data_IF_911147165346
#
_entry.id   IF_911147165346
#
_cell.length_a   1.000
_cell.length_b   1.000
_cell.length_c   1.000
_cell.angle_alpha   90.00
_cell.angle_beta   90.00
_cell.angle_gamma   90.00
#
_symmetry.space_group_name_H-M   'P 1'
#
loop_
_entity.id
_entity.type
_entity.pdbx_description
1 polymer ?
#
# COMPACT_ATOMS: atom_id res chain seq x y z
N UNK A 1 -12.57 12.95 -27.54
CA UNK A 1 -13.16 12.84 -26.28
C UNK A 1 -14.57 13.44 -26.18
N UNK A 2 -15.50 13.36 -25.97
CA UNK A 2 -16.69 13.68 -25.49
C UNK A 2 -16.75 14.93 -24.10
N UNK A 3 -16.89 16.12 -24.14
CA UNK A 3 -16.92 16.74 -22.80
C UNK A 3 -17.66 15.99 -21.88
N UNK A 4 -18.94 15.23 -22.19
CA UNK A 4 -19.72 14.53 -21.23
C UNK A 4 -19.24 12.98 -20.79
N UNK A 5 -17.71 13.29 -21.32
CA UNK A 5 -17.49 11.78 -21.25
C UNK A 5 -15.93 12.24 -20.23
N UNK A 6 -15.66 13.04 -20.12
CA UNK A 6 -14.51 13.85 -19.90
C UNK A 6 -14.87 14.21 -18.11
N UNK A 7 -16.06 14.67 -18.41
CA UNK A 7 -16.93 14.98 -16.64
C UNK A 7 -17.50 14.18 -16.29
N UNK A 8 -17.45 12.62 -16.36
CA UNK A 8 -17.97 11.73 -16.30
C UNK A 8 -17.18 10.74 -15.40
N UNK A 9 -15.62 11.60 -15.96
CA UNK A 9 -14.56 10.23 -15.52
C UNK A 9 -14.63 11.00 -14.40
N UNK A 10 -14.69 11.78 -13.55
CA UNK A 10 -14.38 12.76 -12.55
C UNK A 10 -15.39 12.13 -11.29
N UNK A 11 -16.73 11.48 -11.70
CA UNK A 11 -17.47 10.82 -10.92
C UNK A 11 -16.66 9.91 -9.86
N UNK A 12 -16.90 9.86 -9.09
CA UNK A 12 -16.45 8.92 -7.70
C UNK A 12 -16.67 7.33 -8.10
N UNK A 13 -16.05 6.43 -8.33
CA UNK A 13 -16.28 5.33 -8.34
C UNK A 13 -16.84 4.89 -6.96
N UNK A 14 -18.00 4.43 -7.40
CA UNK A 14 -18.46 3.98 -5.64
C UNK A 14 -17.70 2.68 -5.40
N UNK A 15 -16.72 2.70 -4.47
CA UNK A 15 -16.41 1.45 -3.02
C UNK A 15 -17.40 0.57 -3.14
N UNK A 16 -17.32 -0.88 -3.21
CA UNK A 16 -17.97 -1.39 -3.06
C UNK A 16 -17.69 -2.23 -1.32
N UNK A 17 -16.95 -1.73 -0.57
CA UNK A 17 -16.40 -1.99 0.34
C UNK A 17 -17.59 -1.67 1.81
N UNK A 18 -17.44 -2.43 2.62
CA UNK A 18 -18.55 -2.51 3.48
C UNK A 18 -18.43 -1.03 4.30
N UNK A 19 -19.18 -0.59 5.13
CA UNK A 19 -19.23 0.58 5.98
C UNK A 19 -18.14 0.05 7.46
N UNK A 20 -18.21 -1.10 7.76
CA UNK A 20 -17.79 -1.74 8.42
C UNK A 20 -16.11 -1.83 8.36
N UNK A 21 -15.77 -2.11 7.33
CA UNK A 21 -14.32 -2.49 6.71
C UNK A 21 -14.11 -1.16 6.46
N UNK A 22 -14.93 0.07 6.18
CA UNK A 22 -14.50 1.35 5.96
C UNK A 22 -13.64 2.27 7.32
N UNK A 23 -14.84 1.93 8.16
CA UNK A 23 -14.18 2.24 10.01
C UNK A 23 -13.04 1.46 10.74
N UNK A 24 -12.78 -0.14 10.01
CA UNK A 24 -11.83 -0.81 10.21
C UNK A 24 -10.48 -0.14 10.04
N UNK A 25 -10.75 0.11 9.14
CA UNK A 25 -9.02 0.83 8.07
C UNK A 25 -8.77 2.22 8.69
N UNK A 26 -9.97 2.99 9.12
CA UNK A 26 -9.60 4.12 9.50
C UNK A 26 -9.20 4.21 11.04
N UNK A 27 -9.81 3.18 11.79
CA UNK A 27 -9.26 3.24 13.19
C UNK A 27 -7.69 2.12 13.51
N UNK A 28 -7.95 0.78 12.42
CA UNK A 28 -6.71 0.76 12.17
C UNK A 28 -5.48 1.52 11.79
N UNK A 29 -6.07 2.26 11.01
CA UNK A 29 -4.62 3.22 10.74
C UNK A 29 -4.40 4.48 11.54
N UNK A 30 -5.91 5.01 12.31
CA UNK A 30 -5.38 5.74 12.86
C UNK A 30 -4.64 4.90 14.22
N UNK A 31 -4.49 4.21 15.26
CA UNK A 31 -4.26 3.38 15.77
C UNK A 31 -2.75 2.88 16.00
N UNK A 32 -1.99 2.53 14.49
CA UNK A 32 -0.82 2.15 14.53
C UNK A 32 -0.32 3.83 14.24
N UNK A 33 -0.48 4.81 13.55
CA UNK A 33 -0.15 5.65 13.82
C UNK A 33 0.45 6.67 15.38
N UNK A 34 -0.53 6.28 15.58
CA UNK A 34 -0.80 6.43 17.64
C UNK A 34 0.50 5.90 18.02
N UNK A 35 0.63 4.53 17.66
CA UNK A 35 1.32 3.34 18.57
C UNK A 35 2.53 3.70 17.97
N UNK A 36 3.00 4.11 16.35
CA UNK A 36 4.12 4.43 16.25
C UNK A 36 4.72 5.55 16.84
N UNK A 37 4.01 6.74 16.92
CA UNK A 37 4.08 7.82 17.26
C UNK A 37 4.52 7.82 18.85
N UNK A 38 3.88 6.77 20.14
CA UNK A 38 4.20 6.46 21.02
C UNK A 38 5.69 6.02 21.19
N UNK A 39 5.69 4.62 20.59
CA UNK A 39 6.86 4.00 20.31
C UNK A 39 8.01 4.98 20.24
N UNK A 40 7.64 6.37 19.52
CA UNK A 40 9.16 6.23 18.94
C UNK A 40 9.58 7.95 19.89
N UNK A 41 8.20 8.30 20.83
CA UNK A 41 8.85 8.94 22.02
C UNK A 41 9.38 8.40 22.56
N UNK A 42 8.52 7.32 23.63
CA UNK A 42 9.29 6.50 24.66
C UNK A 42 10.67 5.74 24.05
N UNK A 43 11.30 5.65 22.97
CA UNK A 43 12.32 4.96 22.70
C UNK A 43 13.50 6.07 23.10
N UNK A 44 14.87 4.99 23.46
CA UNK A 44 16.17 5.76 24.05
C UNK A 44 16.32 7.15 22.97
N UNK A 45 16.48 8.08 23.32
CA UNK A 45 17.29 9.18 22.26
C UNK A 45 18.47 8.83 22.34
N UNK A 46 18.90 9.07 21.44
CA UNK A 46 20.48 8.67 21.29
C UNK A 46 21.19 9.72 20.33
N UNK A 47 20.85 11.04 20.98
CA UNK A 47 21.88 12.21 20.50
C UNK A 47 21.31 12.94 19.16
N UNK A 48 19.80 12.22 18.78
CA UNK A 48 19.10 13.18 17.82
C UNK A 48 17.50 12.12 18.34
N UNK A 49 16.78 13.49 18.15
CA UNK A 49 15.27 13.13 18.37
C UNK A 49 14.55 12.02 17.62
N UNK A 50 14.11 11.11 17.85
CA UNK A 50 13.09 10.15 17.18
C UNK A 50 12.12 10.65 16.58
N UNK A 51 12.09 10.80 14.81
CA UNK A 51 10.83 11.63 14.63
C UNK A 51 10.24 10.70 13.59
N UNK A 52 8.44 10.88 13.31
CA UNK A 52 7.73 10.46 13.10
C UNK A 52 8.02 10.84 11.62
N UNK A 53 8.39 10.32 10.75
CA UNK A 53 8.16 10.50 9.19
C UNK A 53 6.74 10.57 8.31
N UNK A 54 6.45 11.55 7.95
CA UNK A 54 5.47 12.00 7.47
C UNK A 54 5.01 10.98 6.41
N UNK A 55 5.72 10.37 5.55
CA UNK A 55 4.94 9.28 4.29
C UNK A 55 4.66 8.26 5.29
N UNK A 56 4.74 7.95 6.46
CA UNK A 56 4.26 6.85 7.28
C UNK A 56 2.71 6.95 7.55
N UNK A 57 1.99 8.06 7.55
CA UNK A 57 0.65 8.43 7.38
C UNK A 57 -0.04 8.15 5.91
N UNK A 58 0.55 8.43 5.03
CA UNK A 58 0.44 7.81 3.67
C UNK A 58 0.79 6.02 3.28
N UNK A 59 2.23 5.50 3.84
CA UNK A 59 1.84 4.03 4.10
C UNK A 59 1.08 3.27 5.03
N UNK A 60 0.13 4.09 6.06
CA UNK A 60 -1.14 3.56 7.03
C UNK A 60 -2.02 3.21 5.72
N UNK A 61 -2.56 4.51 4.93
CA UNK A 61 -3.55 4.50 4.10
C UNK A 61 -3.08 2.94 3.41
N UNK A 62 -2.15 2.66 2.80
CA UNK A 62 -2.01 1.61 1.86
C UNK A 62 -2.15 -0.32 3.12
N UNK A 63 -1.39 0.28 4.18
CA UNK A 63 -1.58 -1.52 4.90
C UNK A 63 -2.97 -1.48 5.37
N UNK A 64 -3.80 -0.18 6.07
CA UNK A 64 -5.04 -0.36 6.39
C UNK A 64 -6.00 -0.50 5.53
N UNK A 65 -5.70 0.41 4.58
CA UNK A 65 -6.95 0.62 3.42
C UNK A 65 -7.05 -0.44 2.81
N UNK A 66 -6.18 -0.99 2.32
CA UNK A 66 -5.72 -2.17 0.70
C UNK A 66 -4.69 -3.18 1.48
N UNK A 67 -4.98 -3.66 2.48
CA UNK A 67 -3.85 -4.47 2.99
C UNK A 67 -3.55 -5.42 1.74
N UNK A 68 -4.14 -6.18 0.81
CA UNK A 68 -3.92 -7.06 0.00
C UNK A 68 -3.43 -6.41 -1.27
N UNK A 69 -3.29 -5.16 -1.37
CA UNK A 69 -2.63 -4.41 -2.35
C UNK A 69 -1.11 -5.27 -2.65
N UNK A 70 -0.57 -5.67 -3.84
CA UNK A 70 1.14 -5.72 -3.95
C UNK A 70 2.04 -5.15 -3.29
N UNK A 71 1.44 -3.38 -3.68
CA UNK A 71 2.11 -2.04 -2.74
C UNK A 71 2.23 -2.02 -1.32
N UNK A 72 1.35 -2.56 -0.86
CA UNK A 72 1.37 -3.02 0.50
C UNK A 72 2.54 -3.94 1.64
N UNK A 73 2.56 -4.60 0.72
CA UNK A 73 3.77 -5.72 1.21
C UNK A 73 5.10 -5.59 1.94
N UNK A 74 5.70 -6.57 2.43
CA UNK A 74 6.92 -6.35 3.51
C UNK A 74 7.73 -5.76 2.53
N UNK A 75 7.97 -6.56 1.41
CA UNK A 75 9.13 -6.25 0.72
C UNK A 75 8.96 -4.48 0.08
N UNK A 76 7.72 -3.97 -0.38
CA UNK A 76 7.71 -2.80 -1.09
C UNK A 76 7.66 -1.85 0.03
N UNK A 77 6.99 -1.74 1.60
CA UNK A 77 7.18 -0.94 2.27
C UNK A 77 9.14 -0.83 2.97
N UNK A 78 9.44 -2.16 3.25
CA UNK A 78 11.02 -2.10 3.87
C UNK A 78 11.89 -1.39 2.35
N UNK A 79 11.56 -1.93 1.59
CA UNK A 79 12.46 -1.57 0.15
C UNK A 79 12.30 -0.62 -0.08
N UNK A 80 11.31 -0.22 -0.52
CA UNK A 80 10.59 1.46 -0.98
C UNK A 80 11.23 2.45 0.23
N UNK A 81 10.96 2.54 1.40
CA UNK A 81 11.54 3.25 2.05
C UNK A 81 12.74 3.50 1.72
N UNK A 82 13.50 2.19 2.19
CA UNK A 82 15.24 2.54 2.45
C UNK A 82 15.59 3.16 0.87
N UNK A 83 15.05 2.76 0.23
CA UNK A 83 15.45 2.83 -1.42
C UNK A 83 15.10 4.73 -1.56
N UNK A 84 14.21 4.65 -1.44
CA UNK A 84 13.88 6.37 -1.83
C UNK A 84 14.60 7.06 -0.68
N UNK A 85 14.67 6.79 0.85
CA UNK A 85 15.81 7.35 1.69
C UNK A 85 17.48 7.16 0.96
N UNK A 86 17.46 6.75 0.88
CA UNK A 86 19.32 6.56 0.08
C UNK A 86 19.25 7.59 -0.93
N UNK A 87 17.95 7.37 -1.99
CA UNK A 87 17.97 8.33 -3.37
C UNK A 87 17.47 9.37 -2.82
N UNK A 88 17.09 10.22 -1.91
CA UNK A 88 17.00 11.09 -1.61
C UNK A 88 18.14 12.08 -0.66
N UNK A 89 18.82 11.33 0.01
CA UNK A 89 20.71 11.72 0.58
C UNK A 89 20.88 12.05 -0.32
N UNK A 90 21.39 11.21 -1.89
CA UNK A 90 22.21 10.89 -2.61
C UNK A 90 21.83 12.13 -3.47
N UNK A 91 20.67 12.43 -3.91
CA UNK A 91 20.14 14.21 -4.69
C UNK A 91 20.68 15.14 -4.12
N UNK A 92 20.00 14.90 -2.42
CA UNK A 92 20.34 16.38 -1.62
C UNK A 92 22.31 16.59 -1.27
N UNK A 93 22.75 15.58 -1.38
CA UNK A 93 24.05 16.03 -1.32
C UNK A 93 25.20 16.47 -2.66
N UNK A 94 24.66 15.46 -3.95
CA UNK A 94 25.23 15.62 -4.92
C UNK A 94 24.46 16.90 -5.63
N UNK A 95 23.05 17.57 -6.02
CA UNK A 95 22.41 18.47 -6.50
C UNK A 95 22.76 19.51 -5.48
N UNK A 96 23.13 20.94 -5.76
CA UNK A 96 23.37 22.10 -4.87
C UNK A 96 21.93 23.10 -4.64
N UNK A 97 21.40 22.45 -5.70
CA UNK A 97 19.72 23.49 -5.73
C UNK A 97 18.84 22.34 -5.73
N UNK A 98 17.84 22.83 -4.21
CA UNK A 98 16.61 22.17 -3.48
C UNK A 98 15.95 21.48 -4.63
N UNK A 99 15.20 22.30 -5.50
CA UNK A 99 14.22 22.26 -6.35
C UNK A 99 14.24 21.22 -7.23
N UNK A 100 15.70 21.20 -7.91
CA UNK A 100 16.35 20.61 -8.77
C UNK A 100 16.56 19.01 -8.11
N UNK A 101 17.21 19.00 -6.86
CA UNK A 101 17.19 17.49 -6.06
C UNK A 101 16.27 16.92 -5.60
N UNK A 102 15.28 17.89 -5.36
CA UNK A 102 13.72 17.38 -4.89
C UNK A 102 13.17 16.48 -6.26
N UNK A 103 12.89 17.04 -7.45
CA UNK A 103 12.83 16.29 -8.67
C UNK A 103 13.38 14.98 -9.07
N UNK A 104 14.78 15.59 -9.22
CA UNK A 104 16.01 14.15 -8.85
C UNK A 104 15.40 13.07 -8.08
N UNK A 105 15.67 13.09 -6.98
CA UNK A 105 15.29 12.39 -5.86
C UNK A 105 13.81 11.22 -5.97
N UNK A 106 12.67 12.15 -6.38
CA UNK A 106 11.71 11.77 -6.60
C UNK A 106 11.29 10.55 -7.97
N UNK A 107 11.96 11.25 -8.63
CA UNK A 107 12.13 10.34 -9.91
C UNK A 107 13.31 8.72 -10.03
N UNK A 108 14.41 9.28 -9.28
CA UNK A 108 15.08 8.25 -9.27
C UNK A 108 14.36 7.22 -8.59
N UNK A 109 13.98 7.52 -7.19
CA UNK A 109 13.41 6.97 -6.03
C UNK A 109 12.62 6.17 -6.87
N UNK A 110 11.49 6.32 -7.89
CA UNK A 110 10.65 5.66 -8.55
C UNK A 110 11.25 4.52 -9.42
N UNK A 111 12.20 4.93 -10.12
CA UNK A 111 12.91 4.28 -10.87
C UNK A 111 13.54 3.09 -10.77
N UNK A 112 14.08 3.48 -9.66
CA UNK A 112 14.87 2.63 -8.49
C UNK A 112 13.90 1.07 -7.81
N UNK A 113 13.01 1.97 -7.10
CA UNK A 113 11.46 0.72 -6.56
C UNK A 113 11.44 -0.10 -8.16
N UNK A 114 10.73 0.60 -8.79
CA UNK A 114 10.95 -0.56 -10.14
C UNK A 114 11.73 -1.79 -10.12
N UNK A 115 12.94 -0.74 -10.87
CA UNK A 115 13.82 -1.88 -11.36
C UNK A 115 13.82 -3.12 -9.55
N UNK A 116 13.77 -2.64 -8.53
CA UNK A 116 14.19 -3.47 -7.39
C UNK A 116 12.91 -4.06 -6.88
N UNK A 117 11.50 -4.04 -8.04
CA UNK A 117 10.22 -4.36 -7.53
C UNK A 117 10.22 -4.37 -5.89
N UNK A 118 10.09 -2.87 -5.51
CA UNK A 118 9.60 -2.66 -4.36
C UNK A 118 8.55 -1.12 -4.84
N UNK A 119 8.26 -1.63 -5.31
CA UNK A 119 7.75 -0.03 -5.63
C UNK A 119 6.23 0.23 -4.43
N UNK A 120 6.72 1.23 -3.43
CA UNK A 120 5.76 1.61 -2.59
C UNK A 120 5.79 3.40 -2.65
N UNK A 121 4.67 3.75 -3.22
CA UNK A 121 3.93 4.97 -3.78
C UNK A 121 4.25 5.63 -2.53
N UNK A 122 4.46 5.70 -1.36
CA UNK A 122 4.08 6.71 -0.07
C UNK A 122 5.85 6.98 0.13
N UNK A 123 6.60 5.99 -0.47
CA UNK A 123 8.47 6.13 -0.02
C UNK A 123 8.35 7.20 -0.73
N UNK A 124 8.22 7.70 -2.05
CA UNK A 124 8.27 8.76 -2.38
C UNK A 124 8.15 10.09 -2.03
N UNK A 125 7.45 10.12 -0.77
CA UNK A 125 7.67 11.47 0.34
C UNK A 125 8.74 11.32 0.88
N UNK A 126 9.10 9.85 1.21
CA UNK A 126 10.62 10.14 1.90
C UNK A 126 11.93 10.55 1.52
N UNK A 127 12.04 10.00 0.11
CA UNK A 127 13.25 10.72 -0.89
C UNK A 127 12.75 12.16 -0.86
N UNK A 128 11.79 13.22 -1.01
CA UNK A 128 11.76 14.36 -0.88
C UNK A 128 11.72 15.17 0.03
N UNK A 129 11.62 14.36 1.38
CA UNK A 129 11.75 14.76 3.04
C UNK A 129 13.46 14.58 3.04
N UNK A 130 14.02 13.62 2.82
CA UNK A 130 15.23 13.55 2.43
C UNK A 130 16.11 14.81 2.01
N UNK A 131 15.67 15.39 1.20
CA UNK A 131 16.01 16.62 0.11
C UNK A 131 15.33 18.14 0.93
N UNK A 132 13.90 18.35 1.16
CA UNK A 132 13.40 19.51 1.30
C UNK A 132 13.23 19.25 3.05
N UNK A 133 13.25 18.55 3.79
CA UNK A 133 13.14 18.23 5.11
C UNK A 133 13.95 19.17 6.20
N UNK A 134 13.14 19.27 7.21
CA UNK A 134 13.59 20.15 8.18
C UNK A 134 14.92 20.43 8.64
N UNK A 135 15.80 21.72 9.06
CA UNK A 135 17.13 22.10 9.28
C UNK A 135 17.19 20.87 10.27
N UNK A 136 17.03 20.29 10.90
CA UNK A 136 16.83 18.71 12.01
C UNK A 136 17.78 17.72 11.24
N UNK A 137 17.02 17.62 9.70
CA UNK A 137 17.67 16.56 8.99
C UNK A 137 19.10 17.45 8.00
N UNK A 138 18.98 18.54 7.77
CA UNK A 138 20.06 18.73 7.64
C UNK A 138 21.39 18.86 8.52
N UNK A 139 20.87 19.47 9.62
CA UNK A 139 22.30 19.01 10.93
C UNK A 139 22.60 17.61 11.04
N UNK A 140 22.07 16.77 11.12
CA UNK A 140 22.07 15.47 11.04
C UNK A 140 23.66 15.11 9.90
N UNK A 141 23.69 13.74 10.25
CA UNK A 141 24.70 12.85 9.94
C UNK A 141 23.22 11.88 8.54
N UNK A 142 23.82 11.68 7.80
CA UNK A 142 23.07 10.77 6.70
C UNK A 142 23.18 9.57 6.88
N UNK A 143 23.68 9.10 7.78
CA UNK A 143 23.46 7.69 8.58
C UNK A 143 22.59 7.79 9.77
N UNK A 144 21.91 8.99 10.49
CA UNK A 144 20.93 8.91 11.15
C UNK A 144 19.68 9.08 10.39
N UNK A 145 19.73 10.24 9.49
CA UNK A 145 18.48 10.13 8.82
C UNK A 145 18.40 8.90 8.39
N UNK A 146 18.97 8.20 7.20
CA UNK A 146 18.00 6.55 6.82
C UNK A 146 17.70 5.77 8.36
N UNK A 147 18.71 5.75 9.20
CA UNK A 147 18.23 4.94 10.85
C UNK A 147 17.07 5.17 11.13
N UNK A 148 16.62 6.39 11.28
CA UNK A 148 14.95 7.13 11.66
C UNK A 148 14.06 6.77 11.06
N UNK A 149 14.17 6.61 9.60
CA UNK A 149 13.47 6.09 8.51
C UNK A 149 13.70 4.67 8.54
N UNK A 150 14.24 3.95 8.98
CA UNK A 150 14.54 2.18 9.22
C UNK A 150 13.89 2.02 10.14
N UNK A 151 14.01 2.86 11.44
CA UNK A 151 13.49 2.33 12.80
C UNK A 151 11.77 2.52 12.09
N UNK A 152 11.24 3.98 11.54
CA UNK A 152 9.89 3.78 11.52
C UNK A 152 9.37 2.67 10.48
N UNK A 153 10.02 2.51 9.71
CA UNK A 153 9.40 1.22 8.77
C UNK A 153 9.21 0.13 9.57
N UNK A 154 10.37 -0.12 10.39
CA UNK A 154 10.17 -1.65 11.18
C UNK A 154 9.08 -1.59 12.34
N UNK A 155 8.47 -0.60 12.54
CA UNK A 155 7.99 -0.31 13.67
C UNK A 155 6.46 -0.32 12.99
N UNK A 156 6.61 0.13 12.09
CA UNK A 156 5.14 0.45 11.13
C UNK A 156 4.74 -1.11 10.48
N UNK A 157 5.97 -2.19 9.78
CA UNK A 157 5.77 -3.63 9.62
C UNK A 157 5.46 -4.39 10.40
N UNK A 158 5.70 -4.32 12.06
CA UNK A 158 5.49 -4.95 13.43
C UNK A 158 3.61 -4.70 13.46
N UNK A 159 3.61 -3.09 13.06
CA UNK A 159 2.28 -2.98 13.31
C UNK A 159 1.15 -3.44 12.62
N UNK A 160 1.53 -3.22 11.41
CA UNK A 160 0.66 -3.70 10.12
C UNK A 160 1.05 -5.67 10.39
N UNK A 161 1.74 -6.17 10.55
CA UNK A 161 1.50 -7.47 11.00
C UNK A 161 0.99 -8.04 12.44
N UNK A 162 0.58 -7.17 13.51
CA UNK A 162 0.15 -7.36 14.47
C UNK A 162 -1.74 -6.56 14.29
N UNK A 163 -1.83 -5.81 13.65
CA UNK A 163 -3.10 -5.04 13.54
C UNK A 163 -4.00 -6.02 12.53
N UNK A 164 -3.56 -5.90 10.70
CA UNK A 164 -4.41 -6.77 10.46
C UNK A 164 -4.11 -7.97 10.83
N UNK A 165 -3.57 -8.75 11.19
CA UNK A 165 -3.99 -10.32 11.56
C UNK A 165 -4.74 -10.58 12.79
N UNK A 166 -4.73 -9.03 13.88
CA UNK A 166 -5.92 -9.23 15.34
C UNK A 166 -7.40 -9.03 14.56
N UNK A 167 -7.48 -8.11 13.08
CA UNK A 167 -8.70 -7.81 12.63
C UNK A 167 -9.65 -9.02 12.10
N UNK A 168 -10.58 -9.64 12.02
CA UNK A 168 -11.44 -10.58 11.23
C UNK A 168 -11.32 -10.36 9.91
N UNK A 169 -11.13 -11.48 8.91
CA UNK A 169 -11.17 -11.78 7.84
C UNK A 169 -10.09 -10.83 6.75
N UNK A 170 -8.90 -10.62 7.90
CA UNK A 170 -7.85 -10.05 7.26
C UNK A 170 -6.54 -11.26 7.16
N UNK A 171 -5.62 -11.01 6.49
CA UNK A 171 -4.43 -11.72 6.29
C UNK A 171 -3.47 -10.71 6.32
N UNK A 172 -1.97 -10.48 6.38
CA UNK A 172 -1.31 -9.47 6.47
C UNK A 172 0.51 -10.84 6.89
N UNK A 173 1.19 -10.57 6.22
CA UNK A 173 1.18 -10.58 4.59
C UNK A 173 0.09 -11.24 3.88
N UNK A 174 0.00 -10.89 2.24
CA UNK A 174 -0.60 -11.48 1.51
C UNK A 174 -0.21 -12.96 1.54
N UNK A 175 -0.62 -14.14 1.69
CA UNK A 175 0.48 -15.35 1.53
C UNK A 175 0.23 -16.00 -0.19
N UNK A 176 1.01 -16.21 -0.98
CA UNK A 176 0.77 -16.68 -1.69
C UNK A 176 -0.25 -17.87 -1.99
N UNK A 177 -1.08 -17.45 -2.58
CA UNK A 177 -2.33 -18.42 -2.73
C UNK A 177 -1.73 -19.40 -3.62
N UNK A 178 -0.77 -20.62 -2.44
CA UNK A 178 -0.50 -22.16 -3.39
C UNK A 178 -1.91 -22.18 -4.40
N UNK A 179 -0.77 -22.20 -5.58
CA UNK A 179 -1.44 -22.45 -6.84
C UNK A 179 -2.06 -23.26 -7.50
N UNK A 180 -3.24 -22.79 -6.97
CA UNK A 180 -4.25 -24.61 -6.99
C UNK A 180 -4.33 -25.06 -8.59
N UNK A 181 -3.80 -25.83 -8.64
CA UNK A 181 -3.54 -26.70 -10.34
C UNK A 181 -4.85 -25.64 -10.86
N UNK A 182 -4.67 -25.50 -12.25
CA UNK A 182 -5.78 -25.06 -12.66
C UNK A 182 -7.12 -25.70 -13.31
N UNK A 183 -8.52 -25.52 -12.51
CA UNK A 183 -9.34 -26.55 -12.44
C UNK A 183 -9.63 -26.95 -13.97
N UNK A 184 -10.14 -28.10 -13.99
CA UNK A 184 -10.12 -28.95 -15.28
C UNK A 184 -11.17 -28.56 -16.21
N UNK A 185 -10.73 -28.32 -17.44
CA UNK A 185 -11.95 -27.97 -18.41
C UNK A 185 -13.23 -28.20 -17.94
N UNK A 186 -13.80 -27.29 -17.55
CA UNK A 186 -15.15 -27.11 -17.54
C UNK A 186 -16.25 -27.04 -18.77
N UNK A 187 -17.38 -27.31 -18.71
CA UNK A 187 -17.88 -26.97 -20.16
C UNK A 187 -17.98 -25.48 -20.14
N UNK A 188 -18.41 -25.26 -20.97
CA UNK A 188 -18.07 -23.33 -21.56
C UNK A 188 -19.10 -22.86 -20.87
N UNK A 189 -18.71 -22.04 -19.77
CA UNK A 189 -20.30 -21.50 -18.85
C UNK A 189 -19.29 -19.72 -19.34
N UNK A 190 -20.46 -19.55 -20.02
CA UNK A 190 -20.35 -17.88 -20.31
C UNK A 190 -20.90 -17.07 -18.78
N UNK A 191 -19.94 -16.31 -18.32
CA UNK A 191 -20.01 -14.97 -17.33
C UNK A 191 -20.35 -14.34 -17.98
N UNK A 192 -21.69 -13.77 -17.27
CA UNK A 192 -22.30 -12.23 -17.42
C UNK A 192 -21.82 -11.07 -16.35
N UNK A 193 -21.84 -9.94 -17.02
CA UNK A 193 -21.60 -8.71 -16.00
C UNK A 193 -22.08 -8.87 -14.26
N UNK A 194 -23.39 -9.36 -14.34
CA UNK A 194 -23.85 -9.79 -13.11
C UNK A 194 -22.96 -10.70 -11.89
N UNK A 195 -22.38 -11.58 -13.05
CA UNK A 195 -21.57 -12.36 -11.74
C UNK A 195 -20.05 -11.89 -11.76
N UNK A 196 -19.76 -11.39 -12.19
CA UNK A 196 -18.62 -10.59 -12.33
C UNK A 196 -19.17 -9.14 -10.77
N UNK A 197 -20.27 -8.55 -10.71
CA UNK A 197 -20.62 -7.76 -9.82
C UNK A 197 -20.73 -8.55 -8.44
N UNK A 198 -21.53 -9.77 -8.79
CA UNK A 198 -21.69 -10.33 -7.43
C UNK A 198 -19.94 -11.00 -6.92
N UNK A 199 -19.42 -11.23 -7.47
CA UNK A 199 -17.86 -11.73 -7.45
C UNK A 199 -17.15 -10.39 -6.23
N UNK A 200 -17.33 -9.28 -7.15
CA UNK A 200 -16.87 -7.98 -6.01
C UNK A 200 -17.26 -7.47 -5.03
N UNK A 201 -18.47 -7.94 -4.93
CA UNK A 201 -19.13 -7.61 -3.34
C UNK A 201 -18.80 -9.07 -2.68
N UNK A 202 -18.55 -9.93 -2.80
CA UNK A 202 -17.85 -10.79 -1.42
C UNK A 202 -16.27 -10.79 -1.33
N UNK A 203 -15.42 -9.87 -2.08
CA UNK A 203 -14.49 -9.65 -1.57
C UNK A 203 -13.91 -8.03 -0.44
N UNK A 204 -15.24 -7.82 -0.38
CA UNK A 204 -15.18 -6.61 0.63
C UNK A 204 -13.95 -5.86 0.90
N UNK A 205 -13.62 -5.60 0.03
CA UNK A 205 -12.08 -4.86 -0.13
C UNK A 205 -12.20 -3.60 -1.12
N UNK A 206 -11.38 -2.89 -1.11
CA UNK A 206 -10.79 -2.19 -2.43
C UNK A 206 -9.42 -2.88 -3.34
N UNK A 207 -10.12 -2.71 -4.18
CA UNK A 207 -9.30 -3.59 -5.72
C UNK A 207 -8.00 -2.86 -5.89
N UNK A 208 -6.48 -3.15 -5.27
CA UNK A 208 -6.00 -2.35 -6.19
C UNK A 208 -5.42 -4.20 -6.84
N UNK A 209 -5.81 -4.36 -7.85
CA UNK A 209 -5.61 -6.03 -8.59
C UNK A 209 -3.94 -6.78 -8.88
N UNK A 210 -4.22 -7.33 -7.90
CA UNK A 210 -3.19 -8.28 -7.87
C UNK A 210 -3.70 -10.17 -9.14
N UNK A 211 -2.87 -10.42 -9.49
CA UNK A 211 -2.93 -11.53 -9.87
C UNK A 211 -3.81 -12.71 -9.58
N UNK A 212 -3.72 -12.68 -7.83
CA UNK A 212 -4.49 -13.72 -6.93
C UNK A 212 -5.84 -13.13 -6.57
N UNK A 213 -6.15 -11.84 -6.98
CA UNK A 213 -7.28 -11.20 -6.82
C UNK A 213 -7.82 -11.36 -8.26
N UNK A 214 -7.41 -11.23 -9.60
CA UNK A 214 -8.56 -11.61 -10.53
C UNK A 214 -8.59 -13.43 -10.68
N UNK A 215 -7.98 -14.10 -10.06
CA UNK A 215 -8.29 -15.70 -10.26
C UNK A 215 -9.30 -15.73 -9.18
N UNK A 216 -9.43 -14.88 -7.66
CA UNK A 216 -10.29 -15.47 -6.68
C UNK A 216 -11.27 -14.54 -7.61
N UNK A 217 -11.58 -13.25 -7.96
CA UNK A 217 -12.81 -12.99 -8.80
C UNK A 217 -13.35 -13.93 -10.00
N UNK A 218 -12.50 -14.10 -10.49
CA UNK A 218 -12.53 -15.16 -11.88
C UNK A 218 -13.65 -16.35 -11.42
N UNK A 219 -13.20 -17.10 -10.26
CA UNK A 219 -13.47 -18.53 -9.47
C UNK A 219 -14.50 -17.64 -9.45
N UNK A 220 -15.03 -16.86 -8.13
CA UNK A 220 -16.34 -16.60 -7.67
C UNK A 220 -17.83 -16.09 -8.93
N UNK A 221 -16.99 -15.62 -9.52
CA UNK A 221 -17.85 -15.39 -10.78
C UNK A 221 -18.23 -16.67 -11.35
N UNK A 222 -17.38 -17.44 -11.96
CA UNK A 222 -17.96 -19.16 -12.50
C UNK A 222 -18.79 -19.62 -11.49
N UNK A 223 -18.26 -19.80 -10.22
CA UNK A 223 -19.30 -20.21 -8.69
C UNK A 223 -20.44 -19.81 -9.59
N UNK A 224 -21.12 -18.40 -9.03
CA UNK A 224 -22.30 -17.38 -9.43
C UNK A 224 -22.93 -17.99 -10.56
N UNK A 225 -22.59 -17.84 -12.01
CA UNK A 225 -22.90 -18.29 -13.10
C UNK A 225 -23.45 -19.99 -13.13
N UNK A 226 -22.65 -20.91 -12.02
CA UNK A 226 -23.24 -21.88 -12.45
C UNK A 226 -24.24 -22.35 -11.48
N UNK A 227 -24.55 -21.08 -10.22
CA UNK A 227 -25.75 -21.28 -9.47
C UNK A 227 -26.91 -20.85 -10.60
N UNK A 228 -26.76 -19.54 -10.94
CA UNK A 228 -27.53 -19.20 -11.65
C UNK A 228 -28.27 -20.57 -12.96
N UNK A 229 -27.11 -20.87 -13.74
CA UNK A 229 -27.55 -21.79 -14.70
C UNK A 229 -28.38 -23.11 -13.87
N UNK A 230 -28.34 -23.40 -12.39
CA UNK A 230 -28.75 -24.43 -11.88
C UNK A 230 -30.42 -24.09 -11.67
N UNK A 231 -30.42 -22.67 -11.69
CA UNK A 231 -31.91 -22.32 -11.24
C UNK A 231 -32.26 -21.61 -9.97
N UNK A 232 -31.08 -21.92 -8.86
CA UNK A 232 -31.18 -21.14 -7.62
C UNK A 232 -31.01 -19.35 -7.78
N UNK A 233 -32.23 -18.69 -7.47
CA UNK A 233 -31.90 -17.25 -7.20
C UNK A 233 -31.39 -16.98 -6.68
N UNK A 234 -30.51 -15.86 -6.51
CA UNK A 234 -29.17 -15.29 -5.74
C UNK A 234 -29.05 -14.93 -3.92
#
# INVERSE_FOLDING_TARGET
>A
MDIKSFLLAFKPHVSQTSVAEKLRSGLAGGTAILLLTLALHYLPQTGFPLLIVASMAASATLLYATPHSPLAQPWNLVGGHLVSALAGVACGMLIPEPTIAAGAAVGSSIMLMEFLSCLHPPSAATALMMVLGSSQFHEMNWHWAIAIVAINVVISLLLALTINNLLPGRTYPMHAIHRQPPPKPAPFIALEQTDFEWALKQMDSELDVSEEDLVEIYRLALQQARTRLAGGRP
#
